data_IF_026399450082
#
_entry.id   IF_026399450082
#
_cell.length_a   1.000
_cell.length_b   1.000
_cell.length_c   1.000
_cell.angle_alpha   90.00
_cell.angle_beta   90.00
_cell.angle_gamma   90.00
#
_symmetry.space_group_name_H-M   'P 1'
#
loop_
_entity.id
_entity.type
_entity.pdbx_description
1 polymer ?
#
# COMPACT_ATOMS: atom_id res chain seq x y z
N UNK A 1 -2.93 9.05 14.45
CA UNK A 1 -3.21 10.18 13.82
C UNK A 1 -4.36 9.76 12.36
N UNK A 2 -3.60 9.62 11.32
CA UNK A 2 -4.21 9.13 9.89
C UNK A 2 -5.93 8.03 10.19
N UNK A 3 -5.34 7.02 11.16
CA UNK A 3 -6.04 6.01 11.57
C UNK A 3 -7.30 6.49 12.47
N UNK A 4 -6.77 7.51 13.44
CA UNK A 4 -8.16 7.75 13.94
C UNK A 4 -9.23 8.55 13.40
N UNK A 5 -8.56 9.51 12.26
CA UNK A 5 -9.53 10.33 11.31
C UNK A 5 -10.20 9.54 10.35
N UNK A 6 -9.83 8.39 9.67
CA UNK A 6 -10.14 7.72 9.11
C UNK A 6 -11.35 6.63 10.00
N UNK A 7 -11.81 6.16 11.22
CA UNK A 7 -12.45 5.56 11.69
C UNK A 7 -13.79 6.82 12.04
N UNK A 8 -13.21 8.03 12.71
CA UNK A 8 -13.86 9.42 12.72
C UNK A 8 -15.02 9.61 11.15
N UNK A 9 -14.12 9.60 10.32
CA UNK A 9 -15.06 8.97 8.68
C UNK A 9 -15.76 8.19 8.39
N UNK A 10 -15.52 6.97 9.36
CA UNK A 10 -16.78 6.50 9.04
C UNK A 10 -17.51 5.93 9.53
N UNK A 11 -17.65 6.80 10.97
CA UNK A 11 -18.93 7.11 11.88
C UNK A 11 -19.62 7.87 11.47
N UNK A 12 -19.03 9.00 10.77
CA UNK A 12 -19.60 10.67 10.44
C UNK A 12 -19.39 10.84 9.15
N UNK A 13 -20.59 10.30 8.30
CA UNK A 13 -20.39 10.80 6.41
C UNK A 13 -19.61 12.71 6.42
N UNK A 14 -20.16 13.56 7.71
CA UNK A 14 -19.54 14.98 7.41
C UNK A 14 -18.20 14.98 7.50
N UNK A 15 -17.16 14.01 7.86
CA UNK A 15 -15.69 14.10 8.04
C UNK A 15 -15.23 13.50 7.00
N UNK A 16 -16.57 12.94 5.91
CA UNK A 16 -15.43 11.99 4.96
C UNK A 16 -14.32 12.84 4.12
N UNK A 17 -14.36 13.90 3.99
CA UNK A 17 -13.31 14.71 3.06
C UNK A 17 -12.37 14.61 4.04
N UNK A 18 -12.34 14.54 5.63
CA UNK A 18 -10.87 14.77 6.19
C UNK A 18 -10.12 13.47 6.19
N UNK A 19 -11.09 12.73 6.38
CA UNK A 19 -10.61 11.11 6.13
C UNK A 19 -10.27 10.61 4.95
N UNK A 20 -10.34 11.09 3.67
CA UNK A 20 -10.20 10.98 2.13
C UNK A 20 -8.81 11.92 2.14
N UNK A 21 -8.31 12.82 2.77
CA UNK A 21 -7.57 13.68 2.86
C UNK A 21 -6.24 12.80 3.69
N UNK A 22 -6.46 12.42 4.95
CA UNK A 22 -5.64 11.74 5.68
C UNK A 22 -5.32 10.48 4.90
N UNK A 23 -6.30 9.46 4.45
CA UNK A 23 -6.20 9.01 3.77
C UNK A 23 -4.60 9.11 2.40
N UNK A 24 -4.57 10.26 2.01
CA UNK A 24 -4.24 10.47 0.58
C UNK A 24 -2.38 10.91 0.82
N UNK A 25 -2.93 11.54 2.44
CA UNK A 25 -1.44 12.24 2.93
C UNK A 25 -0.72 11.36 3.94
N UNK A 26 -1.43 9.62 4.10
CA UNK A 26 -0.19 8.36 4.58
C UNK A 26 -0.12 7.97 3.22
N UNK A 27 -0.75 8.18 2.40
CA UNK A 27 -0.65 7.16 1.06
C UNK A 27 0.64 7.47 0.57
N UNK A 28 0.55 9.22 -0.30
CA UNK A 28 1.19 9.46 -0.50
C UNK A 28 3.18 10.04 -0.11
N UNK A 29 2.91 9.94 1.28
CA UNK A 29 3.59 10.30 1.88
C UNK A 29 4.94 8.99 1.94
N UNK A 30 4.42 7.89 2.03
CA UNK A 30 5.38 6.77 1.80
C UNK A 30 5.82 6.49 -0.04
N UNK A 31 4.43 6.76 -0.36
CA UNK A 31 4.98 6.59 -1.68
C UNK A 31 5.76 7.62 -2.68
N UNK A 32 6.09 8.51 -2.03
CA UNK A 32 7.13 9.66 -1.85
C UNK A 32 8.30 9.14 -1.35
N UNK A 33 8.70 7.95 -0.63
CA UNK A 33 9.87 7.82 -0.22
C UNK A 33 10.24 6.54 -1.27
N UNK A 34 9.33 5.58 -2.13
CA UNK A 34 9.84 5.15 -3.42
C UNK A 34 9.97 5.57 -4.64
N UNK A 35 9.63 7.19 -4.53
CA UNK A 35 9.96 7.51 -6.09
C UNK A 35 11.23 7.38 -6.47
N UNK A 36 11.21 6.70 -8.06
CA UNK A 36 12.21 6.66 -8.69
C UNK A 36 12.77 8.10 -9.35
N UNK A 37 13.37 8.33 -8.90
CA UNK A 37 14.22 9.65 -8.92
C UNK A 37 14.59 9.44 -10.77
N UNK A 38 15.26 8.33 -10.57
CA UNK A 38 16.23 8.11 -12.41
C UNK A 38 15.27 8.57 -13.12
N UNK A 39 14.26 8.43 -13.19
CA UNK A 39 12.81 8.31 -14.06
C UNK A 39 12.85 10.44 -14.61
N UNK A 40 13.07 10.51 -13.72
CA UNK A 40 12.93 11.96 -13.88
C UNK A 40 13.87 12.86 -15.18
N UNK A 41 13.36 13.43 -15.79
CA UNK A 41 13.87 13.98 -16.74
C UNK A 41 13.72 15.79 -16.29
N UNK A 42 14.94 16.10 -17.56
CA UNK A 42 15.05 18.13 -17.80
C UNK A 42 14.20 18.26 -18.87
N UNK A 43 13.28 18.92 -18.99
CA UNK A 43 12.09 18.96 -20.06
C UNK A 43 12.54 21.12 -20.52
N UNK A 44 13.02 20.77 -21.62
CA UNK A 44 12.59 22.00 -22.38
C UNK A 44 12.30 22.28 -23.51
N UNK A 45 11.53 23.41 -23.74
CA UNK A 45 10.82 23.92 -24.71
C UNK A 45 11.54 25.02 -25.71
N UNK A 46 12.13 24.79 -26.93
CA UNK A 46 12.89 24.85 -27.89
C UNK A 46 11.75 25.12 -28.96
N UNK A 47 12.44 26.26 -29.83
CA UNK A 47 12.25 26.64 -31.69
C UNK A 47 13.40 25.76 -32.18
N UNK A 48 12.77 25.70 -33.43
CA UNK A 48 13.53 24.76 -34.40
C UNK A 48 15.51 25.12 -34.45
N UNK A 49 15.55 26.02 -34.39
CA UNK A 49 17.10 26.91 -34.35
C UNK A 49 17.90 25.83 -33.00
N UNK A 50 17.30 25.69 -31.86
CA UNK A 50 18.11 25.04 -30.68
C UNK A 50 17.39 23.53 -30.58
N UNK A 51 16.60 22.92 -31.49
CA UNK A 51 16.02 21.91 -31.19
C UNK A 51 17.34 20.66 -32.06
N UNK A 52 17.90 20.77 -33.10
CA UNK A 52 19.09 20.00 -33.10
C UNK A 52 19.74 20.08 -32.27
N UNK A 53 20.36 20.81 -31.51
CA UNK A 53 21.37 20.68 -30.89
C UNK A 53 21.44 19.85 -29.36
N UNK A 54 19.91 20.31 -29.34
CA UNK A 54 19.34 19.17 -27.74
C UNK A 54 19.63 17.81 -28.39
N UNK A 55 18.45 17.21 -29.85
CA UNK A 55 18.67 16.33 -30.40
C UNK A 55 19.87 15.48 -30.59
N UNK A 56 21.06 16.54 -30.73
CA UNK A 56 22.74 15.38 -30.69
C UNK A 56 23.32 15.61 -29.36
N UNK A 57 22.40 15.69 -27.87
CA UNK A 57 23.22 15.63 -26.85
C UNK A 57 22.76 14.64 -26.48
N UNK A 58 23.82 13.33 -25.93
CA UNK A 58 23.66 12.08 -25.36
C UNK A 58 22.83 11.65 -24.47
N UNK A 59 21.78 12.70 -24.12
CA UNK A 59 21.17 12.75 -22.97
C UNK A 59 19.35 12.82 -23.76
N UNK A 60 19.56 12.86 -24.89
CA UNK A 60 18.12 13.46 -25.67
C UNK A 60 17.40 11.66 -25.67
N UNK A 61 16.13 12.15 -24.89
CA UNK A 61 15.25 10.66 -25.00
C UNK A 61 13.91 11.02 -26.13
N UNK A 62 13.43 12.29 -26.14
CA UNK A 62 12.45 12.26 -26.69
C UNK A 62 11.98 13.81 -27.32
N UNK A 63 11.59 14.11 -28.34
CA UNK A 63 11.09 15.17 -28.81
C UNK A 63 9.71 14.65 -28.99
N UNK A 64 9.00 16.07 -28.65
CA UNK A 64 7.73 15.90 -28.92
C UNK A 64 7.06 17.73 -29.52
N UNK A 65 6.58 17.18 -31.08
CA UNK A 65 6.35 18.61 -31.44
C UNK A 65 5.08 19.24 -30.89
N UNK A 66 4.86 20.34 -30.76
CA UNK A 66 3.30 20.79 -30.23
C UNK A 66 3.02 22.07 -30.98
N UNK A 67 3.73 22.30 -31.61
CA UNK A 67 3.24 23.50 -32.89
C UNK A 67 4.55 23.64 -33.91
N UNK A 68 4.43 24.27 -35.18
CA UNK A 68 5.10 24.38 -36.25
C UNK A 68 6.34 24.90 -36.20
N UNK A 69 7.10 25.88 -34.40
CA UNK A 69 7.83 26.80 -33.95
C UNK A 69 8.13 26.02 -33.33
N UNK A 70 7.63 25.39 -32.16
CA UNK A 70 7.67 25.00 -30.87
C UNK A 70 7.63 23.29 -30.37
N UNK A 71 8.75 23.03 -29.40
CA UNK A 71 8.83 21.85 -29.33
C UNK A 71 9.19 21.23 -27.83
N UNK A 72 8.52 20.41 -27.66
CA UNK A 72 9.22 19.93 -26.23
C UNK A 72 10.28 18.99 -25.87
N UNK A 73 11.21 19.10 -25.83
CA UNK A 73 12.32 18.09 -25.91
C UNK A 73 12.78 17.01 -24.07
N UNK A 74 12.52 16.12 -24.22
CA UNK A 74 13.08 15.38 -22.82
C UNK A 74 14.30 15.02 -22.67
N UNK A 75 14.74 15.61 -21.87
CA UNK A 75 16.64 14.86 -21.63
C UNK A 75 16.60 14.15 -20.17
N UNK A 76 17.42 13.51 -20.17
CA UNK A 76 18.02 12.50 -19.00
C UNK A 76 18.39 13.81 -18.30
N UNK A 77 18.56 13.56 -16.70
CA UNK A 77 19.33 14.11 -15.97
C UNK A 77 20.86 14.34 -15.96
N UNK A 78 21.86 14.86 -15.84
CA UNK A 78 23.34 15.15 -16.09
C UNK A 78 23.34 14.50 -14.40
N UNK A 79 22.71 14.31 -13.78
CA UNK A 79 22.89 14.43 -12.33
C UNK A 79 21.88 13.81 -11.45
N UNK A 80 22.01 12.97 -10.76
CA UNK A 80 20.92 12.29 -9.83
C UNK A 80 21.48 12.24 -8.70
N UNK A 81 20.83 13.09 -8.11
CA UNK A 81 20.63 13.20 -6.56
C UNK A 81 19.43 12.53 -5.89
N UNK A 82 20.40 11.65 -4.92
CA UNK A 82 19.35 10.23 -4.45
C UNK A 82 19.50 10.76 -3.22
N UNK A 83 18.40 11.69 -2.70
CA UNK A 83 18.11 12.56 -1.50
C UNK A 83 16.86 11.81 -0.66
N UNK A 84 16.25 10.78 -1.04
CA UNK A 84 14.90 10.21 -0.55
C UNK A 84 15.42 8.62 0.32
N UNK A 85 14.64 8.82 1.17
CA UNK A 85 14.72 7.22 2.12
C UNK A 85 14.35 6.24 2.01
N UNK A 86 14.51 6.07 0.34
CA UNK A 86 13.74 4.25 -0.14
C UNK A 86 14.05 3.26 0.82
N UNK A 87 14.73 3.25 2.01
CA UNK A 87 14.65 2.26 2.89
C UNK A 87 13.23 2.16 3.87
N UNK A 88 13.06 3.26 4.36
CA UNK A 88 11.87 3.48 4.89
C UNK A 88 10.70 2.81 4.05
N UNK A 89 10.85 3.40 2.85
CA UNK A 89 9.29 2.64 1.84
C UNK A 89 9.52 0.89 1.84
N UNK A 90 11.23 0.78 1.41
CA UNK A 90 11.47 -0.85 1.28
C UNK A 90 10.67 -1.21 2.29
N UNK A 91 11.36 -0.75 3.73
CA UNK A 91 10.82 -1.64 4.61
C UNK A 91 9.26 -2.36 4.67
N UNK A 92 8.79 -0.85 4.98
CA UNK A 92 7.22 -0.49 5.33
C UNK A 92 6.68 -1.84 4.15
N UNK A 93 6.97 -1.74 3.13
CA UNK A 93 6.43 -2.63 2.22
C UNK A 93 6.66 -4.20 2.83
N UNK A 94 7.76 -4.90 2.61
CA UNK A 94 8.00 -5.55 3.25
C UNK A 94 7.64 -6.18 4.84
N UNK A 95 7.12 -5.49 5.67
CA UNK A 95 6.56 -5.45 6.50
C UNK A 95 4.94 -5.92 6.40
N UNK A 96 4.58 -4.99 5.28
CA UNK A 96 2.67 -5.59 5.41
C UNK A 96 2.95 -6.36 4.51
N UNK A 97 3.70 -6.99 3.96
CA UNK A 97 3.37 -8.46 3.46
C UNK A 97 3.64 -9.65 4.34
N UNK A 98 4.84 -8.88 5.34
CA UNK A 98 5.19 -10.28 6.21
C UNK A 98 4.01 -10.04 7.31
N UNK A 99 3.11 -9.26 7.70
CA UNK A 99 1.71 -8.77 8.59
C UNK A 99 0.95 -9.81 8.28
N UNK A 100 0.35 -9.77 6.26
CA UNK A 100 -0.31 -10.82 5.52
C UNK A 100 0.28 -12.36 5.71
N UNK A 101 1.16 -12.50 5.62
CA UNK A 101 1.61 -13.81 5.77
C UNK A 101 1.58 -14.80 7.11
N UNK A 102 2.23 -13.91 7.98
CA UNK A 102 1.63 -13.72 9.57
C UNK A 102 0.21 -14.34 10.23
N UNK A 103 -0.62 -13.36 9.53
CA UNK A 103 -2.10 -13.67 9.84
C UNK A 103 -2.38 -14.87 8.81
N UNK A 104 -2.25 -15.21 7.60
CA UNK A 104 -2.10 -17.22 7.26
C UNK A 104 -1.38 -17.71 8.21
N UNK A 105 -0.12 -17.92 8.23
CA UNK A 105 0.63 -18.60 9.12
C UNK A 105 -0.04 -19.19 10.42
N UNK A 106 0.26 -17.61 11.12
CA UNK A 106 0.53 -18.17 12.64
C UNK A 106 -0.88 -17.58 12.60
N UNK A 107 -1.97 -17.19 12.08
CA UNK A 107 -3.17 -17.64 13.17
C UNK A 107 -4.32 -18.12 12.20
N UNK A 108 -4.72 -17.92 10.94
CA UNK A 108 -5.67 -19.16 10.22
C UNK A 108 -4.96 -20.21 9.73
N UNK A 109 -4.43 -20.92 9.73
CA UNK A 109 -3.05 -22.21 9.17
C UNK A 109 -3.38 -22.90 10.44
N UNK A 110 -2.28 -22.30 11.84
CA UNK A 110 -2.58 -22.25 13.08
C UNK A 110 -3.58 -22.80 13.68
N UNK A 111 -4.76 -22.15 13.47
CA UNK A 111 -6.07 -22.07 14.61
C UNK A 111 -7.29 -23.38 14.04
N UNK A 112 -7.43 -22.92 11.98
CA UNK A 112 -7.96 -23.25 11.60
C UNK A 112 -7.90 -24.84 10.98
N UNK A 113 -8.40 -25.89 10.84
CA UNK A 113 -7.93 -27.29 9.94
C UNK A 113 -7.98 -26.33 8.56
N UNK A 114 -6.98 -27.29 7.88
CA UNK A 114 -7.01 -27.02 6.29
C UNK A 114 -8.43 -27.24 5.42
N UNK A 115 -8.72 -28.45 5.91
CA UNK A 115 -9.96 -28.75 5.04
C UNK A 115 -11.40 -27.77 5.26
N UNK A 116 -11.10 -27.06 6.56
CA UNK A 116 -11.80 -26.28 6.63
C UNK A 116 -11.76 -25.11 6.08
N UNK A 117 -10.93 -24.45 5.59
CA UNK A 117 -10.79 -22.79 4.45
C UNK A 117 -10.01 -23.53 3.43
N UNK A 118 -10.48 -21.96 2.37
CA UNK A 118 -9.92 -22.39 1.05
C UNK A 118 -9.29 -20.70 0.99
N UNK A 119 -8.07 -20.35 0.88
CA UNK A 119 -7.50 -19.25 0.11
C UNK A 119 -7.81 -18.71 -0.87
N UNK A 120 -8.97 -17.36 -1.38
CA UNK A 120 -9.26 -17.34 -2.76
C UNK A 120 -8.49 -16.28 -3.34
N UNK A 121 -8.01 -15.58 -2.89
CA UNK A 121 -7.75 -14.18 -2.85
C UNK A 121 -6.99 -13.28 -2.10
N UNK A 122 -5.47 -12.59 -2.46
CA UNK A 122 -4.52 -11.25 -1.25
C UNK A 122 -4.92 -10.60 -2.24
N UNK A 123 -5.17 -9.35 -2.12
CA UNK A 123 -4.75 -7.89 -2.67
C UNK A 123 -4.51 -7.09 -1.59
N UNK A 124 -3.16 -6.69 -1.69
CA UNK A 124 -2.50 -5.52 -1.21
C UNK A 124 -2.38 -5.58 0.59
N UNK A 125 -4.13 -5.28 0.83
CA UNK A 125 -4.62 -5.04 2.48
C UNK A 125 -5.68 -5.71 2.16
N UNK A 126 -5.93 -6.75 1.70
CA UNK A 126 -7.32 -7.44 1.83
C UNK A 126 -6.65 -9.10 1.38
N UNK A 127 -7.38 -9.85 2.19
CA UNK A 127 -7.70 -11.45 1.94
C UNK A 127 -8.69 -11.89 2.23
N UNK A 128 -9.05 -13.09 1.12
CA UNK A 128 -10.41 -13.47 0.82
C UNK A 128 -10.38 -14.67 0.95
N UNK A 129 -11.22 -15.40 2.20
CA UNK A 129 -11.20 -17.07 2.22
C UNK A 129 -12.36 -17.40 2.27
N UNK A 130 -12.75 -18.58 1.57
CA UNK A 130 -14.04 -19.52 2.09
C UNK A 130 -13.69 -20.18 3.69
N UNK A 131 -14.55 -19.96 4.47
CA UNK A 131 -14.94 -20.97 5.55
C UNK A 131 -16.04 -21.93 5.48
N UNK A 132 -15.61 -23.24 6.00
CA UNK A 132 -16.45 -24.64 6.17
C UNK A 132 -17.53 -24.33 7.30
N UNK A 133 -17.29 -22.95 8.03
CA UNK A 133 -18.07 -22.70 8.93
C UNK A 133 -18.85 -21.55 8.98
N UNK A 134 -20.45 -20.89 9.32
CA UNK A 134 -20.67 -19.85 9.46
C UNK A 134 -19.98 -18.82 9.76
N UNK A 135 -19.03 -18.83 11.32
CA UNK A 135 -18.05 -18.03 11.40
C UNK A 135 -16.57 -18.37 11.82
N UNK A 136 -15.84 -17.80 12.06
CA UNK A 136 -14.05 -17.78 11.89
C UNK A 136 -14.35 -18.61 13.23
N UNK A 137 -14.81 -18.30 14.34
CA UNK A 137 -14.66 -18.98 15.69
C UNK A 137 -15.48 -20.46 16.03
N UNK A 138 -15.95 -20.20 14.90
CA UNK A 138 -16.51 -21.47 14.78
C UNK A 138 -16.16 -22.82 14.15
N UNK A 139 -14.57 -22.64 13.15
CA UNK A 139 -13.88 -23.20 12.80
C UNK A 139 -12.70 -23.19 13.16
N UNK A 140 -12.53 -23.07 14.53
CA UNK A 140 -11.49 -23.38 15.22
C UNK A 140 -11.22 -24.45 16.19
N UNK A 141 -10.03 -25.21 15.76
CA UNK A 141 -9.61 -26.50 16.52
C UNK A 141 -10.21 -26.22 17.84
N UNK A 142 -10.89 -27.19 18.41
CA UNK A 142 -11.47 -27.57 19.82
C UNK A 142 -10.57 -27.24 21.01
N UNK A 143 -9.40 -28.19 20.51
CA UNK A 143 -8.08 -28.43 20.92
C UNK A 143 -7.12 -26.96 21.34
N UNK A 144 -7.75 -26.35 20.64
CA UNK A 144 -6.58 -24.41 20.26
C UNK A 144 -7.13 -23.59 20.89
N UNK A 145 -8.55 -23.52 21.27
CA UNK A 145 -10.03 -22.35 21.65
C UNK A 145 -9.47 -21.70 22.76
N UNK A 146 -9.08 -22.30 23.61
CA UNK A 146 -8.53 -21.33 24.66
C UNK A 146 -7.49 -20.36 24.10
N UNK A 147 -6.70 -21.08 23.61
CA UNK A 147 -5.39 -20.31 23.42
C UNK A 147 -5.85 -19.47 22.30
N UNK A 148 -6.29 -19.76 21.22
CA UNK A 148 -7.15 -18.89 20.22
C UNK A 148 -7.62 -17.29 20.55
N UNK A 149 -8.66 -17.58 21.70
CA UNK A 149 -9.22 -16.58 22.46
C UNK A 149 -8.01 -15.83 23.65
N UNK A 150 -7.50 -16.06 23.47
CA UNK A 150 -6.25 -15.64 25.06
C UNK A 150 -5.21 -14.64 23.72
N UNK A 151 -5.50 -14.73 22.29
CA UNK A 151 -4.06 -14.18 21.11
C UNK A 151 -5.10 -13.51 20.30
N UNK A 152 -6.64 -13.60 20.59
CA UNK A 152 -7.67 -13.08 19.69
C UNK A 152 -7.76 -11.75 19.93
N UNK A 153 -6.93 -10.49 20.40
CA UNK A 153 -6.43 -9.03 20.01
C UNK A 153 -5.69 -8.87 19.65
N UNK A 154 -4.56 -9.84 19.31
CA UNK A 154 -3.09 -9.52 18.52
C UNK A 154 -3.99 -9.73 16.96
N UNK A 155 -4.63 -10.32 16.60
CA UNK A 155 -5.11 -10.80 15.24
C UNK A 155 -6.18 -10.18 14.97
N UNK A 156 -7.44 -9.69 15.78
CA UNK A 156 -8.37 -8.84 15.71
C UNK A 156 -9.27 -7.58 16.56
N UNK A 157 -7.68 -6.65 16.13
CA UNK A 157 -7.89 -5.34 16.74
C UNK A 157 -9.04 -4.61 17.35
N UNK A 158 -10.20 -5.14 17.03
CA UNK A 158 -11.95 -4.36 16.69
C UNK A 158 -12.23 -4.49 17.90
N UNK A 159 -13.08 -3.39 18.31
CA UNK A 159 -13.95 -2.98 19.52
C UNK A 159 -14.93 -3.78 19.66
N UNK A 160 -15.03 -5.15 18.45
CA UNK A 160 -15.78 -6.26 18.74
C UNK A 160 -15.24 -7.44 18.74
N UNK A 161 -13.87 -7.38 19.60
CA UNK A 161 -13.03 -8.14 19.81
C UNK A 161 -13.10 -8.32 21.05
N UNK A 162 -13.14 -7.72 21.90
CA UNK A 162 -13.22 -7.05 23.07
C UNK A 162 -14.36 -7.94 23.69
N UNK A 163 -15.21 -7.72 23.14
CA UNK A 163 -16.83 -8.24 23.65
C UNK A 163 -17.01 -9.76 23.66
N UNK A 164 -15.79 -10.84 22.68
CA UNK A 164 -15.87 -11.67 22.42
C UNK A 164 -15.49 -12.02 23.45
N UNK A 165 -13.76 -11.67 24.10
CA UNK A 165 -13.13 -12.49 25.06
C UNK A 165 -13.30 -12.21 26.60
N UNK A 166 -14.54 -11.48 26.72
CA UNK A 166 -15.29 -10.79 28.01
C UNK A 166 -16.73 -11.85 28.24
N UNK A 167 -17.26 -12.80 27.12
CA UNK A 167 -18.17 -13.48 26.93
C UNK A 167 -17.66 -14.85 27.34
N UNK A 168 -16.45 -15.61 27.71
CA UNK A 168 -16.15 -16.55 27.62
C UNK A 168 -15.06 -16.79 28.88
#
# INVERSE_FOLDING_TARGET
MVTSARRQGDSDPSKNILSETFKLLGNSAYGKTLTNIARHCDIYYVGDSDCEKLINDSRFQKLTELTEDLYEVEMAKKNINWGLPLQIGYFVYQYAKLRMLQFYYDCVDKYVDRSNFQLCEMDTDSLYMALAAPRFEDAVRPELQQQFFQEYTQWFPGQHATNITETL
#
